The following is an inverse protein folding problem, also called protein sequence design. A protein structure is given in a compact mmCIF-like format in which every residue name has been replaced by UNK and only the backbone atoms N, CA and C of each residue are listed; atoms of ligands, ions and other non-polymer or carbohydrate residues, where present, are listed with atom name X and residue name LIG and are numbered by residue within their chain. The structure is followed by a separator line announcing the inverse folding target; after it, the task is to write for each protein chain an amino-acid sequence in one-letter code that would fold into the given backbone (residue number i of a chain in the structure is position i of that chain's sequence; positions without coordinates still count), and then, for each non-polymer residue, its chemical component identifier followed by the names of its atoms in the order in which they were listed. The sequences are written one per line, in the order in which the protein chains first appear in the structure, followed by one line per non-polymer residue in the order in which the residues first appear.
data_IF_500317734870
#
_entry.id   IF_500317734870
#
_cell.length_a   1.000
_cell.length_b   1.000
_cell.length_c   1.000
_cell.angle_alpha   90.00
_cell.angle_beta   90.00
_cell.angle_gamma   90.00
#
_symmetry.space_group_name_H-M   'P 1'
#
loop_
_entity.id
_entity.type
_entity.pdbx_description
1 polymer ?
#
# COMPACT_ATOMS: atom_id res chain seq x y z
N UNK A 1 -19.31 -27.11 16.60
CA UNK A 1 -18.45 -27.93 15.89
C UNK A 1 -18.89 -26.84 14.75
N UNK A 2 -19.80 -26.75 13.77
CA UNK A 2 -20.24 -26.16 12.94
C UNK A 2 -19.39 -24.46 12.93
N UNK A 3 -19.45 -23.86 14.02
CA UNK A 3 -18.90 -22.94 14.61
C UNK A 3 -17.35 -22.63 14.21
N UNK A 4 -16.86 -23.73 14.65
CA UNK A 4 -15.13 -23.85 14.67
C UNK A 4 -14.68 -23.95 13.11
N UNK A 5 -15.70 -24.52 12.22
CA UNK A 5 -14.79 -24.81 10.79
C UNK A 5 -14.75 -23.59 10.60
N UNK A 6 -16.28 -22.25 10.28
CA UNK A 6 -16.29 -20.76 10.14
C UNK A 6 -15.11 -20.20 10.50
N UNK A 7 -14.80 -20.39 11.27
CA UNK A 7 -13.55 -19.89 12.67
C UNK A 7 -12.59 -19.76 11.81
N UNK A 8 -12.29 -20.99 11.11
CA UNK A 8 -10.39 -21.53 10.91
C UNK A 8 -10.94 -20.37 9.21
N UNK A 9 -11.88 -20.92 8.28
CA UNK A 9 -11.90 -19.94 7.16
C UNK A 9 -11.53 -19.10 7.57
N UNK A 10 -12.23 -18.22 8.07
CA UNK A 10 -12.34 -16.70 8.52
C UNK A 10 -11.07 -16.13 8.48
N UNK A 11 -10.22 -16.90 9.46
CA UNK A 11 -8.57 -16.31 9.99
C UNK A 11 -7.25 -17.22 8.73
N UNK A 12 -7.94 -17.76 8.11
CA UNK A 12 -7.06 -18.42 6.98
C UNK A 12 -7.52 -17.40 5.51
N UNK A 13 -8.55 -16.54 5.54
CA UNK A 13 -9.10 -15.62 4.25
C UNK A 13 -7.98 -14.67 5.00
N UNK A 14 -8.01 -14.31 6.30
CA UNK A 14 -7.04 -12.72 6.59
C UNK A 14 -5.24 -12.89 6.66
N UNK A 15 -4.83 -14.71 6.75
CA UNK A 15 -3.30 -14.48 6.87
C UNK A 15 -3.20 -14.40 5.25
N UNK A 16 -3.90 -15.24 3.92
CA UNK A 16 -3.78 -15.52 3.07
C UNK A 16 -4.24 -13.90 2.22
N UNK A 17 -4.74 -13.24 2.64
CA UNK A 17 -4.85 -11.29 2.47
C UNK A 17 -3.94 -10.77 2.83
N UNK A 18 -3.63 -11.00 4.16
CA UNK A 18 -2.10 -10.00 4.42
C UNK A 18 -0.64 -10.64 3.81
N UNK A 19 -1.00 -11.82 3.66
CA UNK A 19 0.50 -12.50 2.79
C UNK A 19 0.68 -11.99 1.12
N UNK A 20 -0.71 -11.87 0.60
CA UNK A 20 -0.80 -11.64 -0.69
C UNK A 20 -0.43 -10.06 -0.75
N UNK A 21 -1.04 -9.10 0.10
CA UNK A 21 -0.81 -7.73 0.06
C UNK A 21 0.50 -7.61 0.64
N UNK A 22 1.47 -8.23 1.24
CA UNK A 22 2.31 -8.28 1.76
C UNK A 22 3.50 -8.17 0.15
N UNK A 23 3.27 -9.01 0.05
CA UNK A 23 4.22 -9.75 -1.11
C UNK A 23 4.00 -8.48 -2.65
N UNK A 24 2.61 -8.17 -2.84
CA UNK A 24 2.37 -7.48 -4.03
C UNK A 24 3.21 -5.84 -3.39
N UNK A 25 3.25 -5.16 -2.56
CA UNK A 25 3.42 -4.11 -1.89
C UNK A 25 5.14 -4.45 -1.95
N UNK A 26 5.73 -5.32 -1.64
CA UNK A 26 7.16 -5.41 -1.26
C UNK A 26 7.43 -5.64 -3.09
N UNK A 27 7.17 -6.49 -3.96
CA UNK A 27 7.18 -5.85 -5.26
C UNK A 27 7.33 -4.63 -5.52
N UNK A 28 5.97 -3.39 -5.82
CA UNK A 28 5.50 -2.56 -5.74
C UNK A 28 6.48 -1.61 -5.40
N UNK A 29 6.88 -1.52 -4.14
CA UNK A 29 8.26 -0.86 -3.50
C UNK A 29 9.58 -1.20 -4.88
N UNK A 30 9.78 -1.95 -4.72
CA UNK A 30 11.09 -2.69 -5.28
C UNK A 30 10.99 -2.12 -6.54
N UNK A 31 10.09 -2.11 -7.28
CA UNK A 31 9.69 -1.87 -8.96
C UNK A 31 10.14 -0.28 -8.90
N UNK A 32 9.62 0.52 -7.70
CA UNK A 32 9.31 2.12 -7.52
C UNK A 32 10.76 2.55 -7.46
N UNK A 33 11.57 1.65 -6.95
CA UNK A 33 13.05 2.09 -6.71
C UNK A 33 13.92 1.72 -8.08
N UNK A 34 13.62 0.27 -8.25
CA UNK A 34 14.61 0.67 -9.60
C UNK A 34 13.72 1.30 -10.45
N UNK A 35 12.46 1.35 -11.00
CA UNK A 35 12.53 2.90 -11.76
C UNK A 35 13.34 3.79 -11.75
N UNK A 36 13.38 4.73 -10.42
CA UNK A 36 14.37 5.57 -10.06
C UNK A 36 15.32 5.58 -10.51
N UNK A 37 16.37 4.14 -10.33
CA UNK A 37 17.65 4.14 -10.53
C UNK A 37 18.29 4.66 -11.80
N UNK A 38 19.48 5.53 -11.90
CA UNK A 38 19.83 5.45 -13.42
C UNK A 38 20.21 4.03 -14.00
N UNK A 39 20.46 4.25 -14.58
CA UNK A 39 21.74 3.14 -15.74
C UNK A 39 23.11 2.91 -14.89
N UNK A 40 23.77 4.11 -14.24
CA UNK A 40 24.80 3.50 -14.04
C UNK A 40 24.49 2.86 -12.59
N UNK A 41 23.75 3.17 -11.49
CA UNK A 41 23.11 2.80 -10.40
C UNK A 41 23.00 1.04 -10.57
N UNK A 42 21.80 0.94 -11.31
CA UNK A 42 21.54 -0.02 -12.01
C UNK A 42 22.76 -0.84 -12.39
N UNK A 43 23.78 -0.84 -13.35
CA UNK A 43 24.52 -1.71 -14.11
C UNK A 43 25.57 -2.13 -12.66
N UNK A 44 25.81 -1.11 -11.47
CA UNK A 44 26.33 -1.53 -10.12
C UNK A 44 26.11 -2.41 -9.37
N UNK A 45 24.97 -2.32 -9.26
CA UNK A 45 24.16 -3.36 -8.89
C UNK A 45 24.46 -4.31 -9.37
N UNK A 46 24.61 -4.68 -10.74
CA UNK A 46 24.34 -5.93 -11.59
C UNK A 46 25.68 -6.59 -11.08
N UNK A 47 26.59 -5.76 -11.37
CA UNK A 47 27.92 -6.25 -11.24
C UNK A 47 28.69 -6.25 -9.95
N UNK A 48 27.92 -6.38 -8.78
CA UNK A 48 27.99 -6.95 -7.14
C UNK A 48 27.33 -7.84 -7.04
N UNK A 49 26.09 -8.13 -8.25
CA UNK A 49 25.85 -9.33 -8.11
C UNK A 49 26.93 -11.05 -8.75
N UNK A 50 27.51 -9.90 -9.91
CA UNK A 50 28.28 -11.37 -10.80
C UNK A 50 30.15 -11.34 -9.99
N UNK A 51 30.09 -10.46 -9.15
CA UNK A 51 31.68 -10.80 -8.67
C UNK A 51 31.43 -11.89 -7.97
N UNK A 52 30.45 -12.37 -7.23
CA UNK A 52 29.95 -13.61 -6.48
C UNK A 52 30.75 -13.87 -5.51
N UNK A 53 31.31 -12.89 -4.74
CA UNK A 53 31.89 -12.91 -3.70
C UNK A 53 31.11 -13.12 -2.27
N UNK A 54 30.91 -14.46 -1.81
CA UNK A 54 30.27 -14.84 -0.43
C UNK A 54 29.98 -13.60 0.74
N UNK A 55 31.19 -12.79 1.17
CA UNK A 55 30.59 -11.90 1.81
C UNK A 55 29.00 -10.80 1.44
N UNK A 56 29.17 -10.49 -0.11
CA UNK A 56 28.81 -9.45 -0.73
C UNK A 56 26.93 -10.27 -1.00
N UNK A 57 26.70 -11.25 -1.37
CA UNK A 57 25.80 -11.85 -1.19
C UNK A 57 25.11 -12.22 0.17
N UNK A 58 25.76 -12.40 1.43
CA UNK A 58 25.62 -12.49 2.74
C UNK A 58 24.89 -10.84 3.05
N UNK A 59 25.49 -9.67 3.14
CA UNK A 59 25.31 -8.49 2.85
C UNK A 59 23.77 -8.14 1.82
N UNK A 60 23.55 -8.66 0.67
CA UNK A 60 22.28 -8.64 0.11
C UNK A 60 21.41 -9.09 0.54
N UNK A 61 21.63 -10.18 1.24
CA UNK A 61 20.52 -11.19 1.89
C UNK A 61 20.07 -10.95 3.20
N UNK A 62 20.96 -10.06 4.04
CA UNK A 62 20.89 -9.33 5.04
C UNK A 62 19.82 -8.04 4.70
N UNK A 63 20.29 -6.99 3.64
CA UNK A 63 19.55 -5.95 3.21
C UNK A 63 17.86 -6.25 2.86
N UNK A 64 18.13 -7.52 2.09
CA UNK A 64 16.49 -8.10 1.91
C UNK A 64 16.00 -8.05 2.80
N UNK A 65 16.07 -8.61 4.41
CA UNK A 65 15.59 -9.24 5.30
C UNK A 65 14.98 -7.77 5.90
N UNK A 66 15.73 -6.68 6.05
CA UNK A 66 15.37 -5.66 6.69
C UNK A 66 14.19 -4.31 5.85
N UNK A 67 14.90 -5.13 4.34
CA UNK A 67 13.14 -4.41 3.40
C UNK A 67 12.38 -5.15 3.83
N UNK A 68 12.43 -6.20 4.22
CA UNK A 68 11.00 -7.23 4.41
C UNK A 68 10.31 -6.83 5.63
N UNK A 69 11.26 -6.53 6.73
CA UNK A 69 11.04 -6.19 8.12
C UNK A 69 10.37 -4.46 7.86
N UNK A 70 10.68 -4.13 7.18
CA UNK A 70 10.23 -2.45 6.87
C UNK A 70 9.08 -2.09 6.51
N UNK A 71 8.46 -3.16 5.57
CA UNK A 71 7.32 -3.17 4.77
C UNK A 71 6.21 -3.78 5.66
N UNK A 72 6.84 -5.03 6.51
CA UNK A 72 5.94 -5.26 7.48
C UNK A 72 5.72 -3.90 8.39
N UNK A 73 6.47 -2.91 8.53
CA UNK A 73 6.23 -2.61 10.14
C UNK A 73 5.56 -1.12 9.66
N UNK A 74 5.69 -0.99 7.79
CA UNK A 74 5.08 -0.18 7.41
C UNK A 74 3.76 -0.14 7.45
N UNK A 75 3.10 -1.23 6.90
CA UNK A 75 1.82 -1.77 6.99
C UNK A 75 0.84 -1.22 7.98
N UNK A 76 1.49 -2.15 8.93
CA UNK A 76 0.87 -1.91 10.73
C UNK A 76 1.00 -0.43 11.45
N UNK A 77 1.71 0.42 10.87
CA UNK A 77 1.74 1.37 11.37
C UNK A 77 1.28 2.60 10.15
N UNK A 78 1.14 2.69 8.92
CA UNK A 78 -0.03 3.08 8.31
C UNK A 78 -1.51 2.96 8.91
N UNK A 79 -2.16 1.65 8.52
CA UNK A 79 -3.11 0.86 9.38
C UNK A 79 -3.88 1.68 10.75
N UNK A 80 -2.64 1.93 11.51
CA UNK A 80 -2.83 2.22 12.94
C UNK A 80 -2.87 3.70 12.68
N UNK A 81 -1.91 4.84 11.92
CA UNK A 81 -2.32 5.94 11.86
C UNK A 81 -3.80 6.39 11.46
N UNK A 82 -4.01 5.51 10.10
CA UNK A 82 -5.35 5.67 9.46
C UNK A 82 -6.73 5.16 10.62
N UNK A 83 -6.46 4.57 11.39
CA UNK A 83 -7.14 3.89 11.92
C UNK A 83 -7.82 5.16 13.36
N UNK A 84 -6.61 5.43 13.86
CA UNK A 84 -6.68 6.46 14.67
C UNK A 84 -7.13 7.97 14.09
N UNK A 85 -6.80 8.51 13.04
CA UNK A 85 -7.40 9.43 12.22
C UNK A 85 -8.73 9.09 12.15
N UNK A 86 -9.06 7.88 11.79
CA UNK A 86 -10.70 7.44 11.67
C UNK A 86 -11.77 7.66 13.15
N UNK A 87 -10.84 6.91 13.88
CA UNK A 87 -11.55 7.13 15.74
C UNK A 87 -12.00 8.53 15.86
N UNK A 88 -10.72 8.99 16.21
CA UNK A 88 -10.88 10.73 16.44
C UNK A 88 -11.05 11.88 15.75
N UNK A 89 -10.72 11.75 14.71
CA UNK A 89 -11.11 12.99 14.03
C UNK A 89 -12.22 12.80 13.57
N UNK A 90 -12.74 11.71 12.56
CA UNK A 90 -13.87 11.85 11.78
C UNK A 90 -14.98 10.79 13.01
N UNK A 91 -14.85 10.58 14.04
CA UNK A 91 -15.50 10.07 14.98
C UNK A 91 -16.23 8.81 14.27
N UNK A 92 -15.58 7.81 13.30
CA UNK A 92 -16.18 6.62 13.36
C UNK A 92 -15.56 5.44 13.93
N UNK A 93 -16.62 4.93 14.31
CA UNK A 93 -16.47 3.92 15.41
C UNK A 93 -16.37 2.26 14.77
N UNK A 94 -14.68 2.07 15.30
CA UNK A 94 -14.35 0.69 14.43
C UNK A 94 -13.54 0.12 15.71
N UNK A 95 -13.19 -1.29 14.99
CA UNK A 95 -12.04 -2.34 15.85
C UNK A 95 -11.07 -1.82 15.24
N UNK A 96 -9.52 -1.93 15.59
CA UNK A 96 -8.86 -2.32 14.74
C UNK A 96 -8.33 -3.20 13.39
N UNK A 97 -8.86 -4.43 14.10
CA UNK A 97 -9.00 -5.60 13.18
C UNK A 97 -9.77 -5.79 12.21
N UNK A 98 -11.05 -4.97 11.74
CA UNK A 98 -11.84 -4.52 10.75
C UNK A 98 -11.42 -3.73 9.77
N UNK A 99 -11.20 -3.31 10.72
CA UNK A 99 -10.13 -1.80 9.82
C UNK A 99 -9.34 -1.98 9.31
N UNK A 100 -8.24 -2.53 9.97
CA UNK A 100 -7.01 -2.88 9.11
C UNK A 100 -7.14 -3.81 8.19
N UNK A 101 -8.61 -4.72 8.34
CA UNK A 101 -8.86 -5.69 6.88
C UNK A 101 -8.99 -4.53 5.83
N UNK A 102 -9.55 -3.84 6.06
CA UNK A 102 -10.04 -2.61 4.86
C UNK A 102 -8.94 -2.09 4.32
N UNK A 103 -7.81 -1.79 5.02
CA UNK A 103 -6.30 -1.16 4.97
C UNK A 103 -5.76 -2.04 3.57
N UNK A 104 -5.86 -3.43 4.17
CA UNK A 104 -4.90 -4.67 3.49
C UNK A 104 -5.79 -4.34 1.98
N UNK A 105 -7.22 -4.36 2.10
CA UNK A 105 -7.75 -4.58 0.53
C UNK A 105 -7.30 -3.32 -0.43
N UNK A 106 -7.26 -1.82 0.44
CA UNK A 106 -7.23 -0.47 0.05
C UNK A 106 -6.00 -0.79 -0.68
N UNK A 107 -4.83 -1.34 -0.10
CA UNK A 107 -2.92 -1.20 -0.32
C UNK A 107 -2.80 -2.22 -1.35
N UNK A 108 -3.25 -3.25 -1.98
CA UNK A 108 -4.03 -3.92 -3.24
C UNK A 108 -4.01 -2.72 -4.01
N UNK A 109 -5.18 -2.48 -4.62
CA UNK A 109 -5.20 -1.25 -5.38
C UNK A 109 -4.53 -0.12 -5.68
N UNK A 110 -4.42 0.30 -4.43
CA UNK A 110 -3.33 1.79 -4.07
C UNK A 110 -1.69 0.59 -4.93
N UNK A 111 -1.30 -0.58 -4.68
CA UNK A 111 -0.42 -0.87 -5.24
C UNK A 111 -0.41 -0.89 -6.66
N UNK A 112 -1.54 -1.66 -7.37
CA UNK A 112 -2.08 -1.42 -8.69
C UNK A 112 -1.95 -0.26 -9.19
N UNK A 113 -2.53 0.95 -8.90
CA UNK A 113 -2.11 2.36 -8.92
C UNK A 113 -0.63 2.78 -9.11
N UNK A 114 -0.24 2.44 -8.44
CA UNK A 114 1.42 2.73 -8.69
C UNK A 114 2.00 1.70 -9.90
N UNK A 115 1.92 0.83 -9.81
CA UNK A 115 2.27 -0.38 -10.61
C UNK A 115 1.71 0.14 -12.21
N UNK A 116 0.58 0.62 -12.47
CA UNK A 116 -0.13 1.50 -13.69
C UNK A 116 1.22 2.73 -13.89
N UNK A 117 1.21 3.55 -12.76
CA UNK A 117 1.93 4.82 -13.12
C UNK A 117 2.90 5.01 -13.57
N UNK A 118 4.01 3.97 -12.92
CA UNK A 118 5.43 2.99 -12.99
C UNK A 118 5.54 2.99 -14.81
N UNK A 119 4.37 1.91 -15.18
CA UNK A 119 4.63 1.56 -17.06
C UNK A 119 3.89 2.11 -17.67
N UNK A 120 3.03 3.28 -17.18
CA UNK A 120 2.55 4.14 -18.13
C UNK A 120 2.63 5.44 -18.67
N UNK A 121 2.79 6.16 -17.16
CA UNK A 121 2.72 7.81 -17.16
C UNK A 121 4.42 7.87 -17.03
N UNK A 122 5.51 7.28 -16.99
CA UNK A 122 6.98 8.01 -16.23
C UNK A 122 7.44 8.96 -17.03
N UNK A 123 7.42 9.09 -18.30
CA UNK A 123 7.67 9.77 -18.90
C UNK A 123 6.27 11.08 -19.87
N UNK A 124 5.28 11.63 -19.22
CA UNK A 124 4.55 12.05 -19.75
C UNK A 124 4.38 13.63 -19.13
N UNK A 125 4.18 14.63 -20.13
CA UNK A 125 3.74 15.56 -19.43
C UNK A 125 2.30 15.50 -18.93
N UNK A 126 2.43 16.30 -17.64
CA UNK A 126 1.41 16.17 -16.96
C UNK A 126 1.53 14.72 -16.05
N UNK A 127 2.33 13.27 -16.31
CA UNK A 127 2.21 12.46 -15.25
C UNK A 127 1.49 12.63 -13.79
N UNK A 128 1.59 13.62 -13.30
CA UNK A 128 0.81 13.61 -11.63
C UNK A 128 -0.23 13.96 -12.26
N UNK A 129 -0.88 14.47 -13.31
CA UNK A 129 -2.40 14.46 -12.96
C UNK A 129 -3.09 13.35 -13.67
N UNK A 130 -2.02 12.10 -14.70
CA UNK A 130 -2.92 11.28 -14.57
C UNK A 130 -2.34 10.47 -13.28
N UNK A 131 -1.84 10.62 -12.21
CA UNK A 131 -1.77 9.69 -11.33
C UNK A 131 -2.89 9.81 -10.60
N UNK A 132 -4.05 11.71 -10.42
CA UNK A 132 -4.90 11.79 -9.94
C UNK A 132 -6.11 11.11 -10.37
N UNK A 133 -6.31 10.78 -11.41
CA UNK A 133 -7.26 10.13 -13.01
C UNK A 133 -6.82 8.95 -12.48
N UNK A 134 -5.76 7.99 -12.08
CA UNK A 134 -5.66 6.93 -12.01
C UNK A 134 -6.91 5.69 -11.30
N UNK A 135 -7.48 4.78 -12.10
CA UNK A 135 -8.58 4.41 -12.18
C UNK A 135 -8.65 3.44 -11.02
N UNK A 136 -7.56 2.58 -10.74
CA UNK A 136 -7.36 2.34 -10.20
C UNK A 136 -7.33 2.73 -8.35
N UNK A 137 -6.45 4.32 -8.30
CA UNK A 137 -6.68 4.85 -7.24
C UNK A 137 -7.63 5.44 -6.72
N UNK A 138 -8.80 6.13 -7.76
CA UNK A 138 -10.14 6.00 -7.55
C UNK A 138 -11.27 5.33 -7.38
N UNK A 139 -10.92 4.30 -7.12
CA UNK A 139 -11.21 2.85 -7.28
C UNK A 139 -10.65 2.10 -5.77
N UNK A 140 -9.63 2.64 -4.97
CA UNK A 140 -9.53 2.29 -3.70
C UNK A 140 -10.20 3.19 -2.79
N UNK A 141 -10.14 4.58 -3.55
CA UNK A 141 -11.36 5.28 -2.36
C UNK A 141 -12.38 5.22 -2.67
N UNK A 142 -13.56 4.98 -3.61
CA UNK A 142 -14.51 4.57 -3.39
C UNK A 142 -14.52 3.12 -2.69
N UNK A 143 -13.95 2.34 -2.78
CA UNK A 143 -14.24 1.33 -1.77
C UNK A 143 -14.19 1.54 -0.50
N UNK A 144 -12.85 2.25 -0.15
CA UNK A 144 -12.67 2.40 1.20
C UNK A 144 -13.97 3.53 1.79
N UNK A 145 -14.94 4.15 1.02
CA UNK A 145 -15.99 4.90 1.22
C UNK A 145 -17.14 3.38 1.62
N UNK A 146 -17.12 3.05 0.87
CA UNK A 146 -18.07 1.67 0.78
C UNK A 146 -17.94 0.68 1.78
N UNK A 147 -16.86 0.32 2.14
CA UNK A 147 -16.41 -0.20 3.13
C UNK A 147 -16.66 0.16 4.74
N UNK A 148 -15.95 1.45 4.76
CA UNK A 148 -16.68 2.30 5.90
C UNK A 148 -18.20 2.33 6.18
N UNK A 149 -18.58 2.99 4.99
CA UNK A 149 -20.21 2.81 5.27
C UNK A 149 -20.94 1.46 5.79
N UNK A 150 -20.45 0.36 4.60
CA UNK A 150 -21.40 -0.70 5.19
C UNK A 150 -20.57 -1.77 6.01
N UNK A 151 -19.65 -1.57 6.76
CA UNK A 151 -18.86 -2.93 7.31
C UNK A 151 -18.47 -1.82 9.01
N UNK A 152 -18.25 -0.92 8.82
CA UNK A 152 -18.49 0.11 10.30
C UNK A 152 -19.83 1.14 10.73
N UNK A 153 -20.41 1.04 9.98
CA UNK A 153 -22.43 1.56 10.52
C UNK A 153 -21.68 3.28 10.21
N UNK A 154 -20.63 3.72 9.46
CA UNK A 154 -20.57 5.42 9.62
C UNK A 154 -21.91 6.38 8.73
N UNK A 155 -22.14 7.02 8.99
CA UNK A 155 -22.81 8.36 8.40
C UNK A 155 -21.98 8.29 7.04
N UNK A 156 -23.16 8.43 6.02
CA UNK A 156 -23.19 9.18 4.45
C UNK A 156 -21.67 10.01 4.65
N UNK A 157 -21.87 11.26 5.44
CA UNK A 157 -20.91 12.48 5.30
C UNK A 157 -19.97 11.82 5.71
N UNK A 158 -19.67 11.36 7.14
CA UNK A 158 -18.70 10.57 7.64
C UNK A 158 -17.97 9.56 6.61
N UNK A 159 -18.26 9.37 6.12
CA UNK A 159 -17.51 7.93 5.37
C UNK A 159 -17.17 8.71 3.73
N UNK A 160 -17.87 9.43 3.93
CA UNK A 160 -17.52 9.98 2.38
C UNK A 160 -16.50 11.33 2.83
N UNK A 161 -16.52 12.26 3.66
CA UNK A 161 -15.51 13.21 3.96
C UNK A 161 -13.55 12.32 4.67
N UNK A 162 -13.74 11.35 5.70
CA UNK A 162 -12.82 10.64 5.48
C UNK A 162 -11.56 10.09 4.22
N UNK A 163 -12.76 9.58 3.11
CA UNK A 163 -12.05 9.28 2.26
C UNK A 163 -11.70 10.09 1.18
N UNK A 164 -12.64 11.67 0.98
CA UNK A 164 -12.06 12.11 0.02
C UNK A 164 -11.15 13.04 0.71
N UNK A 165 -11.18 13.11 2.02
CA UNK A 165 -9.88 14.18 3.06
C UNK A 165 -8.49 13.41 2.35
N UNK A 166 -8.29 11.81 2.77
CA UNK A 166 -7.75 11.09 2.58
C UNK A 166 -7.14 11.34 0.78
N UNK A 167 -8.04 10.72 0.14
CA UNK A 167 -7.19 11.15 -1.57
C UNK A 167 -7.01 12.57 -1.60
N UNK A 168 -7.62 13.56 -1.24
CA UNK A 168 -7.13 15.07 -1.48
C UNK A 168 -5.88 14.99 -0.65
N UNK A 169 -5.41 14.14 0.36
CA UNK A 169 -4.16 14.62 1.31
C UNK A 169 -3.25 13.86 0.35
N UNK A 170 -3.19 12.63 -0.61
CA UNK A 170 -2.03 11.91 -1.26
C UNK A 170 -2.28 12.63 -2.06
N UNK A 171 -3.04 13.42 -3.39
CA UNK A 171 -2.83 14.53 -4.58
C UNK A 171 -2.18 15.59 -4.09
N UNK A 172 -2.07 16.25 -2.95
CA UNK A 172 -1.52 17.40 -2.11
C UNK A 172 -0.03 16.88 -1.87
N UNK A 173 0.36 16.01 -1.60
CA UNK A 173 1.05 15.12 -1.14
C UNK A 173 2.57 15.06 -2.64
N UNK A 174 1.55 14.52 -3.24
CA UNK A 174 2.17 14.16 -4.93
C UNK A 174 2.84 15.62 -5.29
N UNK A 175 1.47 16.38 -5.53
CA UNK A 175 1.63 17.62 -6.40
C UNK A 175 3.18 18.67 -5.57
N UNK A 176 2.91 17.97 -4.21
CA UNK A 176 3.79 19.12 -3.35
C UNK A 176 5.47 18.33 -3.50
N UNK A 177 5.70 17.21 -3.70
CA UNK A 177 7.04 16.36 -3.56
C UNK A 177 7.61 16.49 -4.71
N UNK A 178 6.87 17.15 -5.96
CA UNK A 178 7.57 17.27 -7.33
C UNK A 178 7.56 18.91 -8.11
N UNK A 179 8.37 19.81 -7.08
CA UNK A 179 8.33 21.08 -7.00
C UNK A 179 9.87 21.49 -6.54
#
# INVERSE_FOLDING_TARGET
MLSGLHFKEKKWHYYFLFGVTYLILSSTILLAIVSDMSDDEFGNIQQLFSEKKIPMLALLGICLIFFLLFVFVQIFFVAFVLYLIARFLFSIQTTFPLFFQIVLKCSVLFSLSILTHIVLASDVPYEKWLLALNPFLLVCFVMLYVKIRKHLAASLQKALLFSSSLYILYISIQIIQGG
#
